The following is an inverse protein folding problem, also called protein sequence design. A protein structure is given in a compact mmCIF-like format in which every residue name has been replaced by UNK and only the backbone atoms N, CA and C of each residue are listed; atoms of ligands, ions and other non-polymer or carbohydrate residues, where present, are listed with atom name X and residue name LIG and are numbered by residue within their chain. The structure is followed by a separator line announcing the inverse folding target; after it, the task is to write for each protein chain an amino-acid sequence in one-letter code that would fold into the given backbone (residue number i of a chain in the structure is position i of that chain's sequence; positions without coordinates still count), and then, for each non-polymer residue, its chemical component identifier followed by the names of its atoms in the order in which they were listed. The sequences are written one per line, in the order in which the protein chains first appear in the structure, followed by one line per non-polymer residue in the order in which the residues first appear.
data_IF_644407006576
#
_entry.id   IF_644407006576
#
_cell.length_a   1.000
_cell.length_b   1.000
_cell.length_c   1.000
_cell.angle_alpha   90.00
_cell.angle_beta   90.00
_cell.angle_gamma   90.00
#
_symmetry.space_group_name_H-M   'P 1'
#
loop_
_entity.id
_entity.type
_entity.pdbx_description
1 polymer ?
#
# COMPACT_ATOMS: atom_id res chain seq x y z
N UNK A 1 -31.92 -69.26 -22.20
CA UNK A 1 -32.10 -68.65 -21.48
C UNK A 1 -31.52 -66.85 -22.20
N UNK A 2 -31.33 -66.70 -23.04
CA UNK A 2 -30.73 -64.99 -23.63
C UNK A 2 -31.74 -64.30 -23.74
N UNK A 3 -32.87 -64.19 -23.31
CA UNK A 3 -33.88 -62.81 -23.81
C UNK A 3 -34.35 -62.48 -22.53
N UNK A 4 -33.93 -62.46 -21.36
CA UNK A 4 -34.43 -61.63 -20.37
C UNK A 4 -33.45 -61.06 -19.12
N UNK A 5 -32.45 -61.35 -20.22
CA UNK A 5 -31.32 -59.70 -19.71
C UNK A 5 -31.06 -59.01 -20.08
N UNK A 6 -31.40 -58.94 -21.73
CA UNK A 6 -31.60 -58.02 -22.76
C UNK A 6 -32.75 -56.52 -21.85
N UNK A 7 -33.79 -57.14 -21.88
CA UNK A 7 -34.97 -57.02 -21.26
C UNK A 7 -34.66 -55.81 -20.43
N UNK A 8 -33.85 -55.90 -18.67
CA UNK A 8 -33.08 -55.44 -17.73
C UNK A 8 -32.47 -54.52 -18.38
N UNK A 9 -31.40 -54.71 -18.93
CA UNK A 9 -30.53 -53.82 -19.07
C UNK A 9 -31.30 -52.44 -20.11
N UNK A 10 -32.02 -53.12 -21.03
CA UNK A 10 -32.82 -51.67 -21.55
C UNK A 10 -33.79 -50.75 -20.78
N UNK A 11 -33.99 -51.48 -19.74
CA UNK A 11 -35.06 -50.89 -18.38
C UNK A 11 -34.18 -50.04 -17.51
N UNK A 12 -33.03 -50.58 -17.14
CA UNK A 12 -32.05 -49.84 -16.42
C UNK A 12 -31.50 -48.52 -17.20
N UNK A 13 -31.06 -48.81 -18.21
CA UNK A 13 -30.71 -47.77 -19.34
C UNK A 13 -31.78 -46.57 -19.32
N UNK A 14 -33.08 -46.32 -19.78
CA UNK A 14 -33.99 -45.28 -19.59
C UNK A 14 -33.96 -45.10 -18.51
N UNK A 15 -34.26 -45.82 -17.59
CA UNK A 15 -34.22 -44.80 -15.98
C UNK A 15 -33.17 -44.13 -15.87
N UNK A 16 -31.62 -44.61 -16.55
CA UNK A 16 -30.45 -43.92 -16.11
C UNK A 16 -30.48 -42.41 -16.79
N UNK A 17 -31.01 -42.22 -18.20
CA UNK A 17 -31.30 -41.79 -18.59
C UNK A 17 -32.24 -40.44 -18.26
N UNK A 18 -33.68 -40.83 -17.87
CA UNK A 18 -34.49 -40.34 -17.35
C UNK A 18 -33.76 -39.60 -15.87
N UNK A 19 -32.99 -40.12 -15.06
CA UNK A 19 -32.33 -39.49 -14.26
C UNK A 19 -31.72 -38.49 -14.72
N UNK A 20 -30.55 -38.73 -15.15
CA UNK A 20 -29.76 -38.13 -15.96
C UNK A 20 -30.54 -36.43 -17.06
N UNK A 21 -31.54 -36.97 -17.50
CA UNK A 21 -32.21 -35.33 -17.73
C UNK A 21 -33.31 -34.73 -16.52
N UNK A 22 -33.46 -35.38 -15.39
CA UNK A 22 -34.31 -34.78 -14.59
C UNK A 22 -33.09 -33.90 -13.47
N UNK A 23 -31.82 -34.37 -13.77
CA UNK A 23 -31.09 -33.94 -12.95
C UNK A 23 -30.27 -32.74 -13.85
N UNK A 24 -30.27 -33.09 -14.89
CA UNK A 24 -30.09 -31.46 -16.16
C UNK A 24 -31.17 -30.64 -15.96
N UNK A 25 -32.37 -30.84 -15.55
CA UNK A 25 -33.16 -29.92 -15.79
C UNK A 25 -33.27 -29.13 -14.15
N UNK A 26 -32.78 -29.95 -13.25
CA UNK A 26 -32.62 -29.05 -12.10
C UNK A 26 -31.51 -28.61 -11.71
N UNK A 27 -30.60 -29.02 -12.64
CA UNK A 27 -29.52 -28.05 -12.35
C UNK A 27 -29.27 -26.66 -13.47
N UNK A 28 -29.97 -27.07 -14.79
CA UNK A 28 -30.50 -25.32 -15.60
C UNK A 28 -31.88 -24.75 -15.05
N UNK A 29 -32.32 -25.03 -13.94
CA UNK A 29 -33.40 -24.04 -13.42
C UNK A 29 -32.67 -23.49 -12.51
N UNK A 30 -32.02 -23.98 -11.28
CA UNK A 30 -30.93 -23.46 -10.05
C UNK A 30 -29.98 -23.00 -11.12
N UNK A 31 -29.33 -23.12 -12.23
CA UNK A 31 -28.56 -22.03 -12.46
C UNK A 31 -28.62 -20.70 -13.08
N UNK A 32 -30.20 -20.74 -13.66
CA UNK A 32 -30.85 -19.85 -13.78
C UNK A 32 -31.48 -18.86 -12.82
N UNK A 33 -32.06 -19.17 -11.66
CA UNK A 33 -32.63 -19.15 -10.58
C UNK A 33 -30.90 -18.14 -9.98
N UNK A 34 -29.96 -18.83 -9.66
CA UNK A 34 -29.04 -18.13 -9.55
C UNK A 34 -28.18 -16.88 -9.87
N UNK A 35 -28.55 -16.84 -11.63
CA UNK A 35 -28.46 -15.52 -12.31
C UNK A 35 -29.28 -14.95 -12.26
N UNK A 36 -30.50 -14.99 -12.35
CA UNK A 36 -31.45 -13.90 -11.60
C UNK A 36 -31.39 -13.47 -10.55
N UNK A 37 -31.10 -14.19 -9.74
CA UNK A 37 -30.96 -13.53 -8.31
C UNK A 37 -29.66 -12.91 -8.17
N UNK A 38 -28.80 -13.33 -9.34
CA UNK A 38 -27.28 -12.10 -9.13
C UNK A 38 -27.87 -11.06 -9.52
N UNK A 39 -29.00 -10.45 -11.06
CA UNK A 39 -29.21 -9.56 -11.58
C UNK A 39 -29.73 -8.66 -10.79
N UNK A 40 -30.07 -9.30 -10.06
CA UNK A 40 -31.53 -8.62 -9.02
C UNK A 40 -30.34 -8.09 -8.16
N UNK A 41 -29.69 -8.40 -7.18
CA UNK A 41 -28.44 -8.01 -6.29
C UNK A 41 -27.95 -7.13 -6.88
N UNK A 42 -27.13 -7.49 -8.34
CA UNK A 42 -26.61 -6.49 -9.11
C UNK A 42 -27.31 -4.53 -9.58
N UNK A 43 -28.66 -5.15 -9.51
CA UNK A 43 -29.52 -4.39 -9.83
C UNK A 43 -29.93 -3.33 -8.38
N UNK A 44 -30.42 -3.66 -6.96
CA UNK A 44 -30.18 -3.19 -6.14
C UNK A 44 -28.71 -2.53 -5.51
N UNK A 45 -28.18 -3.49 -5.95
CA UNK A 45 -26.68 -2.63 -5.39
C UNK A 45 -26.20 -1.00 -6.31
N UNK A 46 -26.82 -1.17 -7.14
CA UNK A 46 -26.79 -0.12 -8.30
C UNK A 46 -27.52 1.18 -8.10
N UNK A 47 -28.95 0.80 -7.56
CA UNK A 47 -29.67 1.95 -7.20
C UNK A 47 -29.37 2.33 -5.85
N UNK A 48 -28.49 1.76 -5.04
CA UNK A 48 -27.67 2.25 -3.92
C UNK A 48 -26.68 3.22 -3.99
N UNK A 49 -26.15 2.96 -4.99
CA UNK A 49 -25.04 3.75 -5.75
C UNK A 49 -25.73 5.21 -5.89
N UNK A 50 -26.74 4.60 -6.87
CA UNK A 50 -27.50 6.20 -7.16
C UNK A 50 -28.03 6.79 -6.49
N UNK A 51 -28.76 6.14 -5.35
CA UNK A 51 -28.99 7.45 -4.11
C UNK A 51 -27.70 7.81 -3.29
N UNK A 52 -26.56 7.65 -3.51
CA UNK A 52 -25.65 8.55 -3.13
C UNK A 52 -26.00 9.89 -3.87
N UNK A 53 -26.24 10.64 -3.66
CA UNK A 53 -26.59 11.73 -4.48
C UNK A 53 -25.25 12.96 -4.41
N UNK A 54 -25.51 13.98 -5.00
CA UNK A 54 -23.79 14.74 -5.58
C UNK A 54 -23.04 15.07 -3.99
N UNK A 55 -23.92 15.11 -3.01
CA UNK A 55 -23.03 16.05 -1.63
C UNK A 55 -21.78 14.91 -1.48
N UNK A 56 -21.70 13.86 -1.94
CA UNK A 56 -20.83 12.71 -1.73
C UNK A 56 -19.23 13.13 -2.57
N UNK A 57 -20.07 13.77 -4.16
CA UNK A 57 -19.02 14.91 -5.00
C UNK A 57 -18.14 15.60 -4.37
N UNK A 58 -18.34 16.28 -3.21
CA UNK A 58 -17.73 17.41 -2.72
C UNK A 58 -16.60 16.99 -1.77
N UNK A 59 -16.67 15.66 -1.24
CA UNK A 59 -16.16 15.07 -0.52
C UNK A 59 -14.40 14.31 -1.09
N UNK A 60 -13.54 15.31 -0.47
CA UNK A 60 -12.19 14.73 -1.16
C UNK A 60 -11.59 13.28 -0.54
N UNK A 61 -12.45 12.45 0.23
CA UNK A 61 -11.66 11.46 0.79
C UNK A 61 -12.93 10.49 0.29
N UNK A 62 -14.37 10.83 -0.19
CA UNK A 62 -15.08 10.01 -0.88
C UNK A 62 -14.45 10.03 -2.61
N UNK A 63 -14.04 11.10 -3.17
CA UNK A 63 -13.89 10.74 -4.45
C UNK A 63 -12.57 10.10 -4.59
N UNK A 64 -11.54 10.30 -3.89
CA UNK A 64 -11.05 9.39 -3.40
C UNK A 64 -10.86 8.02 -3.57
N UNK A 65 -11.98 7.50 -2.42
CA UNK A 65 -12.22 6.06 -2.41
C UNK A 65 -13.24 5.63 -3.66
N UNK A 66 -13.62 6.34 -4.16
CA UNK A 66 -14.33 6.11 -5.88
C UNK A 66 -13.12 5.82 -6.81
N UNK A 67 -12.20 6.43 -6.76
CA UNK A 67 -11.07 6.48 -7.57
C UNK A 67 -10.05 5.07 -7.30
N UNK A 68 -9.82 4.61 -5.99
CA UNK A 68 -9.18 3.90 -5.33
C UNK A 68 -9.79 1.88 -5.77
N UNK A 69 -11.19 2.05 -5.99
CA UNK A 69 -11.80 0.99 -6.30
C UNK A 69 -11.18 0.75 -7.83
N UNK A 70 -10.89 1.77 -8.80
CA UNK A 70 -10.21 1.53 -10.02
C UNK A 70 -8.81 1.14 -10.02
N UNK A 71 -8.18 1.14 -8.85
CA UNK A 71 -6.35 1.13 -8.50
C UNK A 71 -6.21 -0.31 -8.75
N UNK A 72 -5.23 -0.35 -9.49
CA UNK A 72 -4.55 -2.07 -10.00
C UNK A 72 -3.17 -1.80 -9.45
N UNK A 73 -2.47 -2.93 -8.47
CA UNK A 73 -0.97 -3.43 -8.62
C UNK A 73 -1.20 -4.67 -9.86
N UNK A 74 0.52 -3.96 -10.60
CA UNK A 74 0.98 -5.01 -11.39
C UNK A 74 2.03 -5.07 -10.90
N UNK A 75 2.47 -6.68 -11.08
CA UNK A 75 4.14 -7.31 -10.89
C UNK A 75 4.88 -6.20 -11.36
N UNK A 76 5.90 -5.92 -10.44
CA UNK A 76 7.52 -5.27 -10.40
C UNK A 76 8.75 -5.92 -10.12
N UNK A 77 9.42 -6.70 -11.27
CA UNK A 77 10.60 -7.35 -10.75
C UNK A 77 11.62 -6.93 -9.52
N UNK A 78 11.76 -7.10 -8.50
CA UNK A 78 12.40 -7.00 -7.21
C UNK A 78 11.46 -6.30 -5.72
N UNK A 79 10.83 -5.70 -6.52
CA UNK A 79 9.69 -4.71 -5.32
C UNK A 79 8.09 -5.38 -5.81
N UNK A 80 8.10 -6.32 -6.23
CA UNK A 80 6.74 -7.48 -6.31
C UNK A 80 5.34 -6.94 -7.20
N UNK A 81 5.43 -5.86 -6.74
CA UNK A 81 4.44 -4.26 -7.19
C UNK A 81 4.47 -3.05 -7.29
N UNK A 82 4.08 -2.47 -8.71
CA UNK A 82 3.78 -0.83 -8.58
C UNK A 82 2.41 -0.92 -8.99
N UNK A 83 2.03 0.38 -8.61
CA UNK A 83 0.47 1.07 -9.09
C UNK A 83 0.52 0.78 -10.71
N UNK A 84 -0.40 0.16 -11.32
CA UNK A 84 -0.93 0.24 -12.60
C UNK A 84 -0.97 1.80 -13.08
N UNK A 85 -0.69 2.04 -13.97
CA UNK A 85 -1.41 3.43 -14.96
C UNK A 85 -2.45 3.80 -14.67
N UNK A 86 -2.92 4.90 -14.44
CA UNK A 86 -4.43 5.16 -14.65
C UNK A 86 -4.55 6.91 -14.85
N UNK A 87 -5.55 7.22 -15.05
CA UNK A 87 -5.92 8.37 -15.25
C UNK A 87 -7.59 8.85 -14.53
N UNK A 88 -7.29 9.76 -13.93
CA UNK A 88 -8.98 10.25 -13.37
C UNK A 88 -9.11 11.07 -12.74
N UNK A 89 -9.87 11.48 -12.18
CA UNK A 89 -10.26 13.26 -11.45
C UNK A 89 -9.69 13.30 -10.30
N UNK A 90 -9.30 12.47 -9.70
CA UNK A 90 -8.87 12.46 -8.00
C UNK A 90 -7.21 11.45 -7.91
N UNK A 91 -6.92 10.88 -9.25
CA UNK A 91 -5.73 9.83 -8.54
C UNK A 91 -5.34 9.78 -10.23
N UNK A 92 -4.52 10.24 -10.33
CA UNK A 92 -3.15 10.41 -11.71
C UNK A 92 -2.01 9.38 -11.34
N UNK A 93 -2.21 8.14 -12.38
CA UNK A 93 -0.35 7.26 -12.10
C UNK A 93 0.09 7.24 -13.49
N UNK A 94 1.20 7.43 -13.86
CA UNK A 94 1.57 7.67 -15.07
C UNK A 94 2.07 6.41 -15.37
N UNK A 95 2.25 6.01 -16.77
CA UNK A 95 3.34 4.78 -17.25
C UNK A 95 4.48 4.02 -16.32
N UNK A 96 5.19 4.71 -15.65
CA UNK A 96 6.41 4.19 -14.61
C UNK A 96 5.41 4.30 -13.62
N UNK A 97 3.96 3.82 -13.32
CA UNK A 97 3.81 4.08 -11.52
C UNK A 97 3.89 4.69 -10.78
N UNK A 98 4.46 5.80 -11.20
CA UNK A 98 4.45 7.22 -9.83
C UNK A 98 3.31 8.22 -10.14
N UNK A 99 2.35 8.56 -9.04
CA UNK A 99 1.78 9.29 -8.64
C UNK A 99 2.10 10.54 -9.15
N UNK A 100 1.28 10.96 -9.63
CA UNK A 100 1.24 12.31 -10.29
C UNK A 100 1.39 13.83 -9.43
N UNK A 101 2.04 14.48 -8.93
CA UNK A 101 2.55 15.17 -7.97
C UNK A 101 2.36 17.00 -8.50
N UNK A 102 1.70 18.04 -7.58
CA UNK A 102 1.04 18.73 -7.96
C UNK A 102 1.70 19.83 -8.62
N UNK A 103 2.00 20.38 -9.94
CA UNK A 103 2.47 21.59 -10.94
C UNK A 103 3.05 20.00 -11.81
N UNK A 104 3.08 18.80 -11.71
CA UNK A 104 3.49 18.09 -12.76
C UNK A 104 3.19 18.43 -14.21
N UNK A 105 3.69 18.03 -15.24
CA UNK A 105 3.29 18.34 -16.59
C UNK A 105 3.11 19.58 -16.68
N UNK A 106 3.50 20.99 -15.91
CA UNK A 106 2.61 22.16 -16.08
C UNK A 106 4.09 23.22 -16.58
N UNK A 107 5.24 22.29 -16.69
CA UNK A 107 6.52 23.01 -17.14
C UNK A 107 6.91 22.75 -18.57
N UNK A 108 7.14 24.05 -18.80
CA UNK A 108 8.03 24.28 -20.17
C UNK A 108 9.13 24.30 -20.54
N UNK A 109 9.67 24.06 -18.89
CA UNK A 109 11.11 24.04 -19.02
C UNK A 109 11.60 22.94 -18.45
N UNK A 110 12.69 22.12 -18.24
CA UNK A 110 13.58 21.56 -17.74
C UNK A 110 13.88 21.45 -16.76
N UNK A 111 13.61 20.81 -15.27
CA UNK A 111 14.07 20.71 -13.87
C UNK A 111 15.26 20.76 -13.98
N UNK A 112 15.57 22.13 -12.51
CA UNK A 112 16.72 22.75 -11.98
C UNK A 112 17.31 22.07 -11.10
N UNK A 113 16.42 20.96 -10.53
CA UNK A 113 16.16 20.24 -9.16
C UNK A 113 15.44 19.25 -9.63
N UNK A 114 15.34 18.12 -8.98
CA UNK A 114 14.59 16.86 -8.49
C UNK A 114 14.51 16.66 -7.04
N UNK A 115 13.73 16.66 -6.63
CA UNK A 115 13.23 15.52 -5.48
C UNK A 115 12.48 14.40 -5.07
N UNK A 116 13.23 13.43 -5.15
CA UNK A 116 12.56 12.07 -5.22
C UNK A 116 11.42 12.26 -3.62
N UNK A 117 10.67 11.67 -3.31
CA UNK A 117 9.73 11.28 -1.97
C UNK A 117 9.51 9.72 -2.17
N UNK A 118 10.01 9.03 -1.21
CA UNK A 118 9.97 7.41 -1.33
C UNK A 118 8.82 7.32 0.20
N UNK A 119 8.19 6.13 0.22
CA UNK A 119 7.05 5.69 1.31
C UNK A 119 6.30 4.66 0.55
N UNK A 120 5.06 4.46 1.33
CA UNK A 120 4.37 3.96 1.35
C UNK A 120 3.33 4.26 0.95
N UNK A 121 1.94 3.76 1.80
CA UNK A 121 0.22 3.97 0.99
C UNK A 121 0.60 6.12 1.35
N UNK A 122 1.11 6.19 2.42
CA UNK A 122 0.59 7.93 3.23
C UNK A 122 1.48 8.76 2.03
N UNK A 123 2.43 8.50 1.82
CA UNK A 123 3.21 9.32 0.76
C UNK A 123 2.37 8.99 -0.64
N UNK A 124 2.16 8.03 -0.90
CA UNK A 124 1.13 7.86 -1.72
C UNK A 124 0.08 8.85 -1.84
N UNK A 125 -0.66 8.93 -1.26
CA UNK A 125 -1.42 10.03 -0.38
C UNK A 125 -2.76 9.20 -0.56
N UNK A 126 -2.81 7.89 0.15
CA UNK A 126 -4.36 7.41 0.41
C UNK A 126 -5.34 8.26 1.07
N UNK A 127 -6.37 8.00 1.24
CA UNK A 127 -7.45 8.92 1.07
C UNK A 127 -7.37 10.51 0.24
N UNK A 128 -6.29 11.17 -0.54
CA UNK A 128 -6.34 12.42 -0.78
C UNK A 128 -6.16 12.57 -2.38
N UNK A 129 -6.81 13.21 -3.10
CA UNK A 129 -6.65 13.75 -4.29
C UNK A 129 -4.71 14.31 -4.76
N UNK A 130 -4.40 14.07 -6.58
CA UNK A 130 -3.25 14.45 -6.44
C UNK A 130 -2.44 15.62 -5.39
N UNK A 131 -3.12 16.27 -6.11
CA UNK A 131 -2.48 18.16 -5.34
C UNK A 131 -2.14 18.33 -4.01
N UNK A 132 -2.70 17.23 -2.93
CA UNK A 132 -3.04 17.22 -1.88
C UNK A 132 -2.22 15.94 -0.81
N UNK A 133 -1.19 15.27 -1.82
CA UNK A 133 -0.16 14.50 -1.10
C UNK A 133 0.94 14.94 -0.33
N UNK A 134 1.82 14.34 0.46
CA UNK A 134 2.70 15.02 0.97
C UNK A 134 3.63 15.25 0.09
N UNK A 135 4.15 14.75 -1.29
CA UNK A 135 4.91 15.02 -2.55
C UNK A 135 4.16 16.63 -2.61
N UNK A 136 3.08 16.39 -3.39
CA UNK A 136 2.34 17.89 -3.56
C UNK A 136 2.50 19.30 -2.56
N UNK A 137 2.30 18.70 -1.88
CA UNK A 137 2.15 19.90 -0.44
C UNK A 137 3.78 20.61 -0.10
N UNK A 138 4.59 19.53 -0.68
CA UNK A 138 6.19 19.32 -0.32
C UNK A 138 6.55 20.76 -1.14
N UNK A 139 6.29 20.33 -2.86
CA UNK A 139 6.25 21.11 -4.03
C UNK A 139 5.76 22.12 -3.88
N UNK A 140 4.28 21.94 -3.33
CA UNK A 140 3.76 24.04 -2.95
C UNK A 140 4.57 24.78 -2.39
N UNK A 141 5.41 23.99 -1.24
CA UNK A 141 6.22 24.57 -0.23
C UNK A 141 7.08 25.37 -1.06
N UNK A 142 7.88 24.04 -1.16
CA UNK A 142 9.04 24.61 -2.24
C UNK A 142 9.07 26.09 -3.36
N UNK A 143 7.61 25.40 -3.73
CA UNK A 143 7.66 26.87 -4.77
C UNK A 143 7.02 28.18 -3.81
N UNK A 144 6.56 28.12 -3.50
CA UNK A 144 5.83 29.10 -2.27
C UNK A 144 7.43 29.91 -1.81
N UNK A 145 8.55 28.99 -1.19
CA UNK A 145 9.76 29.45 -0.79
C UNK A 145 10.75 29.96 -2.38
N UNK A 146 9.86 30.19 -3.31
CA UNK A 146 11.05 31.16 -4.49
C UNK A 146 11.38 29.43 -5.16
N UNK A 147 11.52 28.38 -4.97
CA UNK A 147 12.04 27.52 -6.01
C UNK A 147 11.24 26.71 -6.73
N UNK A 148 11.10 27.58 -7.74
CA UNK A 148 9.81 27.55 -8.62
C UNK A 148 10.45 26.28 -10.13
N UNK A 149 11.57 26.00 -9.79
CA UNK A 149 12.50 25.15 -10.80
C UNK A 149 12.57 23.90 -10.18
N UNK A 150 11.87 23.49 -8.96
CA UNK A 150 12.41 22.24 -8.61
C UNK A 150 10.92 20.95 -8.98
N UNK A 151 11.39 19.68 -9.09
CA UNK A 151 10.13 18.84 -9.22
C UNK A 151 10.59 17.66 -8.06
N UNK A 152 9.43 17.93 -7.87
CA UNK A 152 8.90 16.64 -6.83
C UNK A 152 8.27 15.60 -7.41
N UNK A 153 9.01 14.12 -7.19
CA UNK A 153 8.60 13.39 -8.14
C UNK A 153 7.99 12.37 -6.52
N UNK A 154 6.59 11.64 -6.90
CA UNK A 154 6.22 11.26 -5.73
C UNK A 154 6.21 9.71 -6.09
N UNK A 155 7.47 8.92 -5.60
CA UNK A 155 7.95 7.45 -5.58
C UNK A 155 6.59 6.99 -4.37
N UNK A 156 6.35 6.91 -3.96
CA UNK A 156 5.17 6.32 -2.69
C UNK A 156 4.61 5.31 -3.19
N UNK A 157 4.38 3.81 -2.87
CA UNK A 157 3.47 3.09 -3.07
C UNK A 157 2.83 2.29 -2.21
N UNK A 158 1.30 1.66 -2.68
CA UNK A 158 0.67 1.27 -1.69
C UNK A 158 1.27 0.09 -0.51
N UNK A 159 1.80 0.15 0.38
CA UNK A 159 1.97 -1.11 1.44
C UNK A 159 3.93 -1.20 1.41
N UNK A 160 4.76 -0.15 0.58
CA UNK A 160 5.92 -0.52 0.58
C UNK A 160 6.58 -0.36 2.10
N UNK A 161 7.73 -0.72 2.15
CA UNK A 161 8.22 -1.34 3.31
C UNK A 161 9.67 -0.31 2.75
N UNK A 162 10.35 -0.05 3.49
CA UNK A 162 11.94 0.90 3.73
C UNK A 162 12.60 0.19 2.58
N UNK A 163 12.77 -1.35 2.66
CA UNK A 163 13.63 -2.25 1.42
C UNK A 163 13.15 -2.41 0.28
N UNK A 164 11.79 -1.75 0.17
CA UNK A 164 11.53 -2.12 -1.32
C UNK A 164 11.52 -0.67 -2.03
N UNK A 165 11.49 0.68 -1.47
CA UNK A 165 12.11 1.84 -1.22
C UNK A 165 13.38 1.94 -1.83
N UNK A 166 14.59 1.39 -0.95
CA UNK A 166 15.73 1.46 -1.58
C UNK A 166 16.05 0.69 -2.83
N UNK A 167 15.61 -0.47 -3.28
CA UNK A 167 15.12 -0.81 -4.17
C UNK A 167 15.08 -0.23 -5.87
N UNK A 168 13.98 0.62 -5.38
CA UNK A 168 13.22 1.64 -6.15
C UNK A 168 14.16 2.79 -6.75
N UNK A 169 14.47 2.88 -5.52
CA UNK A 169 16.11 4.32 -5.88
C UNK A 169 16.79 3.75 -6.32
N UNK A 170 17.69 2.54 -6.24
CA UNK A 170 18.75 2.03 -6.93
C UNK A 170 18.13 1.02 -8.28
N UNK A 171 16.91 0.68 -8.32
CA UNK A 171 16.69 0.99 -10.25
C UNK A 171 16.72 2.21 -10.95
N UNK A 172 16.17 3.41 -10.30
CA UNK A 172 15.97 4.69 -10.67
C UNK A 172 17.75 5.44 -10.98
N UNK A 173 18.36 4.98 -10.03
CA UNK A 173 19.79 5.76 -9.87
C UNK A 173 20.75 4.70 -10.94
N UNK A 174 20.28 3.28 -11.25
CA UNK A 174 21.24 2.38 -12.50
C UNK A 174 20.49 3.12 -13.97
N UNK A 175 19.27 3.79 -13.93
CA UNK A 175 18.43 4.30 -15.26
C UNK A 175 19.26 5.38 -15.24
N UNK A 176 19.87 6.29 -14.51
CA UNK A 176 20.87 7.41 -14.43
C UNK A 176 19.83 8.60 -14.19
N UNK A 177 18.66 8.01 -13.66
CA UNK A 177 18.03 9.27 -12.76
C UNK A 177 17.88 9.16 -11.18
N UNK A 178 19.10 10.12 -11.13
CA UNK A 178 19.29 10.86 -10.15
C UNK A 178 18.91 12.19 -9.66
N UNK A 179 18.57 11.73 -8.41
CA UNK A 179 17.43 13.04 -7.66
C UNK A 179 18.69 14.19 -7.38
N UNK A 180 18.34 15.30 -6.63
CA UNK A 180 19.25 16.30 -5.65
C UNK A 180 19.11 16.07 -4.59
N UNK A 181 17.66 15.25 -4.31
CA UNK A 181 17.73 15.63 -2.92
C UNK A 181 16.63 13.84 -3.22
N UNK A 182 16.71 12.95 -2.17
CA UNK A 182 15.76 12.02 -1.44
C UNK A 182 15.00 11.70 -0.37
N UNK A 183 13.91 11.88 0.17
CA UNK A 183 13.37 12.00 1.37
C UNK A 183 12.85 10.98 1.31
N UNK A 184 13.10 9.77 2.41
CA UNK A 184 12.36 8.62 2.72
C UNK A 184 10.91 9.14 4.02
N UNK A 185 9.91 8.63 3.81
CA UNK A 185 8.99 9.27 5.27
C UNK A 185 8.17 7.65 5.27
N UNK A 186 8.51 7.00 6.44
CA UNK A 186 8.27 5.81 5.94
C UNK A 186 8.07 5.20 7.52
N UNK A 187 8.16 3.43 7.79
CA UNK A 187 8.26 2.92 9.33
C UNK A 187 6.89 2.21 9.97
N UNK A 188 5.66 2.64 9.29
CA UNK A 188 4.32 2.34 9.54
C UNK A 188 4.36 0.82 9.02
N UNK A 189 4.60 0.85 7.73
CA UNK A 189 4.88 -0.67 6.91
C UNK A 189 5.94 -1.45 7.36
N UNK A 190 7.15 -0.99 7.63
CA UNK A 190 8.26 -1.96 8.11
C UNK A 190 7.48 -2.69 9.28
N UNK A 191 6.86 -1.71 10.24
CA UNK A 191 6.26 -2.89 11.50
C UNK A 191 5.38 -3.46 11.15
N UNK A 192 4.25 -3.60 10.65
CA UNK A 192 2.86 -4.08 10.44
C UNK A 192 3.80 -5.53 9.47
N UNK A 193 4.54 -5.12 8.41
CA UNK A 193 5.30 -5.90 8.02
C UNK A 193 6.12 -7.54 9.08
N UNK A 194 6.83 -6.60 9.91
CA UNK A 194 7.63 -7.57 10.58
C UNK A 194 6.53 -8.55 11.36
N UNK A 195 5.48 -7.39 11.76
CA UNK A 195 4.60 -8.47 12.86
C UNK A 195 3.67 -9.20 12.39
N UNK A 196 3.04 -9.37 10.89
CA UNK A 196 2.96 -10.68 9.81
C UNK A 196 3.79 -11.45 10.27
N UNK A 197 5.08 -11.17 9.33
CA UNK A 197 6.12 -12.18 9.55
C UNK A 197 7.34 -13.00 10.41
N UNK A 198 6.78 -12.07 11.55
CA UNK A 198 7.57 -12.70 12.51
C UNK A 198 9.36 -12.24 12.10
N UNK A 199 9.65 -11.31 10.99
CA UNK A 199 10.93 -10.95 10.48
C UNK A 199 10.95 -9.77 10.04
N UNK A 200 11.73 -9.14 10.58
CA UNK A 200 12.15 -7.57 9.65
C UNK A 200 12.46 -7.43 8.13
N UNK A 201 12.07 -6.37 7.33
CA UNK A 201 13.03 -5.86 6.59
C UNK A 201 12.40 -6.34 5.25
N UNK A 202 11.16 -7.44 5.90
CA UNK A 202 10.67 -8.22 4.86
C UNK A 202 9.64 -7.70 3.92
N UNK A 203 8.78 -7.57 2.93
CA UNK A 203 7.43 -7.10 2.05
C UNK A 203 6.30 -7.92 3.19
N UNK A 204 5.33 -7.20 2.99
CA UNK A 204 4.11 -7.39 4.19
C UNK A 204 3.82 -8.82 2.57
N UNK A 205 2.94 -9.50 3.39
CA UNK A 205 1.90 -10.75 3.29
C UNK A 205 3.22 -11.77 2.49
N UNK A 206 4.36 -11.80 2.46
CA UNK A 206 5.31 -12.52 1.85
C UNK A 206 5.03 -14.30 2.14
N UNK A 207 4.88 -14.51 3.11
CA UNK A 207 3.88 -15.97 3.02
C UNK A 207 2.77 -16.57 2.04
N UNK A 208 2.40 -15.32 1.23
CA UNK A 208 1.31 -15.75 0.07
C UNK A 208 2.67 -15.55 -1.55
N UNK A 209 3.72 -14.92 -0.91
CA UNK A 209 4.34 -15.51 -2.62
C UNK A 209 5.11 -16.41 -2.40
N UNK A 210 5.47 -16.84 -1.40
CA UNK A 210 6.56 -18.02 -0.98
C UNK A 210 5.24 -19.39 -1.16
N UNK A 211 3.97 -19.12 -1.14
CA UNK A 211 3.09 -20.20 -1.23
C UNK A 211 2.72 -19.81 -2.70
N UNK A 212 2.46 -18.88 -3.19
CA UNK A 212 2.68 -18.57 -5.09
C UNK A 212 3.32 -19.38 -5.65
N UNK A 213 4.34 -18.60 -5.50
CA UNK A 213 6.37 -19.47 -6.03
C UNK A 213 6.14 -20.67 -5.86
N UNK A 214 5.69 -21.37 -4.53
CA UNK A 214 5.96 -23.22 -4.37
C UNK A 214 4.67 -23.86 -5.05
N UNK A 215 3.84 -22.81 -5.17
CA UNK A 215 2.52 -23.70 -6.33
C UNK A 215 2.81 -23.69 -7.92
N UNK A 216 3.64 -22.81 -8.36
CA UNK A 216 3.98 -22.86 -9.40
C UNK A 216 4.88 -23.85 -9.90
N UNK A 217 5.94 -24.37 -8.44
CA UNK A 217 6.63 -25.52 -8.54
C UNK A 217 6.35 -26.97 -8.49
N UNK A 218 4.91 -26.86 -7.76
CA UNK A 218 4.28 -27.83 -7.66
C UNK A 218 3.54 -28.20 -9.31
N UNK A 219 3.72 -29.63 -9.76
CA UNK A 219 2.68 -30.32 -10.89
C UNK A 219 1.63 -29.79 -10.81
N UNK A 220 1.41 -29.02 -11.95
CA UNK A 220 -0.26 -28.14 -11.86
C UNK A 220 -1.30 -30.08 -11.44
N UNK A 221 -2.00 -29.56 -10.66
CA UNK A 221 -2.98 -30.07 -10.27
C UNK A 221 -4.20 -29.36 -11.21
N UNK A 222 -4.78 -29.60 -12.55
CA UNK A 222 -5.91 -29.18 -13.32
C UNK A 222 -7.01 -29.35 -12.83
N UNK A 223 -7.72 -30.33 -11.76
CA UNK A 223 -8.40 -30.53 -11.10
C UNK A 223 -8.76 -29.29 -9.63
N UNK A 224 -7.58 -29.03 -9.15
CA UNK A 224 -7.58 -28.16 -8.45
C UNK A 224 -7.78 -26.41 -8.66
N UNK A 225 -7.15 -26.62 -9.74
CA UNK A 225 -6.52 -25.12 -10.75
C UNK A 225 -8.15 -24.39 -11.02
N UNK A 226 -8.94 -25.64 -11.12
CA UNK A 226 -10.62 -25.39 -12.12
C UNK A 226 -11.43 -25.45 -10.90
N UNK A 227 -10.91 -26.12 -9.77
CA UNK A 227 -11.64 -25.76 -7.94
C UNK A 227 -11.66 -24.57 -7.69
N UNK A 228 -10.54 -23.89 -7.70
CA UNK A 228 -10.25 -22.86 -7.25
C UNK A 228 -10.82 -21.41 -8.14
N UNK A 229 -11.01 -21.67 -9.83
CA UNK A 229 -11.42 -21.07 -10.58
C UNK A 229 -12.76 -20.80 -10.59
N UNK A 230 -13.82 -21.58 -9.89
CA UNK A 230 -14.53 -21.60 -10.06
C UNK A 230 -15.10 -21.08 -8.06
N UNK A 231 -14.64 -21.44 -7.71
CA UNK A 231 -14.59 -20.87 -6.39
C UNK A 231 -14.32 -19.29 -6.04
N UNK A 232 -13.16 -18.83 -6.98
CA UNK A 232 -12.57 -17.62 -6.91
C UNK A 232 -14.32 -16.48 -7.56
N UNK A 233 -14.55 -17.74 -9.08
CA UNK A 233 -16.30 -17.02 -9.99
C UNK A 233 -17.54 -16.58 -9.21
N UNK A 234 -17.60 -17.73 -8.33
CA UNK A 234 -18.42 -17.86 -7.02
C UNK A 234 -18.88 -16.66 -6.59
N UNK A 235 -17.41 -16.54 -5.62
CA UNK A 235 -17.16 -15.02 -4.63
C UNK A 235 -17.81 -14.17 -5.18
N UNK A 236 -17.64 -13.48 -6.59
CA UNK A 236 -17.79 -12.39 -7.33
C UNK A 236 -18.97 -12.01 -7.49
N UNK A 237 -19.68 -13.11 -7.57
CA UNK A 237 -21.02 -13.00 -7.07
C UNK A 237 -21.81 -11.74 -6.43
N UNK A 238 -22.74 -10.78 -7.35
CA UNK A 238 -23.34 -9.67 -6.34
C UNK A 238 -24.27 -10.25 -5.33
N UNK A 239 -25.00 -11.36 -5.50
CA UNK A 239 -25.54 -12.24 -4.33
C UNK A 239 -24.81 -12.26 -3.48
N UNK A 240 -23.91 -12.72 -3.34
CA UNK A 240 -22.75 -13.15 -2.64
C UNK A 240 -22.44 -11.69 -1.61
N UNK A 241 -21.90 -10.68 -2.48
CA UNK A 241 -21.82 -9.00 -1.72
C UNK A 241 -22.90 -8.86 -0.64
N UNK A 242 -24.41 -9.12 -1.74
CA UNK A 242 -25.44 -8.56 -0.93
C UNK A 242 -25.68 -9.27 0.28
N UNK A 243 -25.62 -10.51 0.43
CA UNK A 243 -26.29 -11.66 1.51
C UNK A 243 -24.63 -10.96 2.45
N UNK A 244 -23.58 -10.77 2.25
CA UNK A 244 -22.90 -10.38 3.07
C UNK A 244 -23.20 -9.26 4.07
N UNK A 245 -23.81 -8.38 3.18
CA UNK A 245 -23.71 -6.59 3.55
C UNK A 245 -25.32 -6.94 4.57
N UNK A 246 -26.22 -7.70 3.69
CA UNK A 246 -27.47 -7.91 5.14
C UNK A 246 -26.91 -8.47 6.17
N UNK A 247 -26.35 -9.81 6.50
CA UNK A 247 -25.89 -10.16 7.32
C UNK A 247 -25.17 -9.49 8.54
N UNK A 248 -24.03 -8.76 7.81
CA UNK A 248 -23.35 -7.21 9.17
C UNK A 248 -24.65 -6.50 9.48
N UNK A 249 -25.68 -5.86 8.82
CA UNK A 249 -26.63 -5.05 9.02
C UNK A 249 -27.69 -5.77 9.98
N UNK A 250 -27.53 -7.03 10.19
CA UNK A 250 -28.66 -7.91 11.24
C UNK A 250 -27.58 -8.47 12.90
N UNK A 251 -26.44 -7.74 12.41
CA UNK A 251 -25.08 -7.81 13.94
C UNK A 251 -25.13 -9.39 13.46
N UNK A 252 -24.89 -10.48 12.38
CA UNK A 252 -24.29 -11.78 12.56
C UNK A 252 -22.85 -11.38 11.56
N UNK A 253 -22.09 -11.71 12.69
CA UNK A 253 -20.37 -11.76 12.17
C UNK A 253 -20.24 -12.66 11.38
N UNK A 254 -19.93 -11.73 9.65
CA UNK A 254 -19.29 -12.44 8.72
C UNK A 254 -17.93 -12.56 8.89
N UNK A 255 -17.44 -14.10 8.44
CA UNK A 255 -15.87 -13.58 8.90
C UNK A 255 -15.51 -12.79 7.50
N UNK A 256 -14.51 -12.00 8.11
CA UNK A 256 -13.63 -11.24 7.01
C UNK A 256 -12.58 -12.35 6.52
N UNK A 257 -12.56 -12.85 5.66
CA UNK A 257 -12.12 -14.07 5.44
C UNK A 257 -11.03 -13.20 4.33
N UNK A 258 -9.96 -13.08 5.42
CA UNK A 258 -7.77 -13.56 4.57
C UNK A 258 -8.87 -14.95 3.73
N UNK A 259 -8.60 -14.68 2.69
CA UNK A 259 -8.77 -16.18 1.69
C UNK A 259 -7.59 -17.17 2.14
N UNK A 260 -7.65 -18.11 2.30
CA UNK A 260 -6.79 -19.38 2.57
C UNK A 260 -5.82 -18.79 1.66
N UNK A 261 -4.72 -18.31 1.85
CA UNK A 261 -3.82 -17.87 0.55
C UNK A 261 -3.59 -16.69 0.34
N UNK A 262 -4.48 -15.78 0.26
CA UNK A 262 -3.80 -14.27 0.34
C UNK A 262 -4.10 -13.42 1.34
N UNK A 263 -3.33 -12.80 2.45
CA UNK A 263 -3.58 -12.05 3.71
C UNK A 263 -3.71 -10.64 2.74
N UNK A 264 -4.70 -10.15 3.33
CA UNK A 264 -4.66 -8.37 3.14
C UNK A 264 -3.41 -7.84 3.61
N UNK A 265 -2.93 -6.65 2.67
CA UNK A 265 -2.00 -6.17 3.75
C UNK A 265 -2.33 -5.34 5.22
N UNK A 266 -3.75 -5.07 5.53
CA UNK A 266 -3.50 -4.55 6.43
C UNK A 266 -3.96 -5.77 7.49
N UNK A 267 -4.07 -7.08 7.54
CA UNK A 267 -4.23 -8.59 8.57
C UNK A 267 -2.87 -8.49 9.02
N UNK A 268 -3.29 -8.29 10.33
CA UNK A 268 -1.95 -7.85 11.14
C UNK A 268 -1.94 -8.97 12.19
N UNK A 269 -2.82 -9.70 12.17
CA UNK A 269 -2.75 -11.25 12.66
C UNK A 269 -1.49 -12.29 12.36
N UNK A 270 -1.01 -12.71 13.25
CA UNK A 270 0.14 -13.67 13.38
C UNK A 270 0.50 -14.40 14.60
N UNK A 271 0.16 -16.02 14.62
CA UNK A 271 0.08 -16.78 14.91
C UNK A 271 1.15 -17.48 16.09
N UNK A 272 2.06 -17.07 15.41
CA UNK A 272 3.32 -17.54 16.04
C UNK A 272 4.27 -16.81 17.33
N UNK A 273 5.17 -17.63 18.10
CA UNK A 273 5.78 -16.85 18.92
C UNK A 273 6.95 -15.40 18.29
N UNK A 274 6.38 -14.19 18.72
CA UNK A 274 7.45 -13.08 18.56
C UNK A 274 8.63 -13.60 19.34
N UNK A 275 9.70 -13.17 18.34
CA UNK A 275 11.03 -12.79 19.12
C UNK A 275 11.13 -11.54 20.16
N UNK A 276 11.15 -11.49 21.22
CA UNK A 276 11.33 -10.36 22.23
C UNK A 276 12.08 -8.83 21.53
N UNK A 277 12.95 -9.26 20.63
CA UNK A 277 13.41 -8.40 19.98
C UNK A 277 12.91 -7.56 18.62
N UNK A 278 11.77 -8.40 18.09
CA UNK A 278 11.31 -8.13 16.89
C UNK A 278 11.21 -6.78 16.46
N UNK A 279 10.63 -5.46 17.58
CA UNK A 279 10.49 -4.15 17.55
C UNK A 279 11.70 -3.53 17.28
N UNK A 280 12.55 -3.65 18.12
CA UNK A 280 13.94 -3.16 17.57
C UNK A 280 14.93 -3.78 16.53
N UNK A 281 14.31 -5.00 16.21
CA UNK A 281 14.88 -5.46 14.57
C UNK A 281 14.00 -4.89 13.71
N UNK A 282 13.19 -4.30 13.58
CA UNK A 282 12.59 -3.28 12.84
C UNK A 282 13.07 -1.94 12.42
N UNK A 283 13.40 -1.45 13.49
CA UNK A 283 14.25 -0.35 13.30
C UNK A 283 15.76 -0.03 12.81
N UNK A 284 16.47 -1.28 13.15
CA UNK A 284 17.69 -1.86 12.78
C UNK A 284 17.69 -2.19 11.07
N UNK A 285 16.70 -2.60 10.74
CA UNK A 285 16.52 -3.15 9.38
C UNK A 285 16.40 -1.93 8.81
N UNK A 286 15.73 -1.19 9.15
CA UNK A 286 15.29 0.55 8.22
C UNK A 286 16.63 0.95 8.64
N UNK A 287 17.16 1.49 9.66
CA UNK A 287 18.74 1.66 10.18
C UNK A 287 19.70 1.16 9.16
N UNK A 288 19.77 0.25 8.50
CA UNK A 288 20.63 -0.60 7.60
C UNK A 288 20.34 -0.15 6.33
N UNK A 289 19.21 -0.31 5.96
CA UNK A 289 18.63 0.53 4.78
C UNK A 289 19.07 2.03 4.30
N UNK A 290 18.77 2.60 5.85
CA UNK A 290 19.39 4.41 5.69
C UNK A 290 20.97 4.24 5.29
N UNK A 291 21.72 3.31 5.91
CA UNK A 291 23.20 3.54 5.52
C UNK A 291 23.46 3.51 4.43
N UNK A 292 23.18 2.19 4.09
CA UNK A 292 23.16 1.90 2.53
C UNK A 292 22.80 2.95 1.54
N UNK A 293 21.61 3.57 1.84
CA UNK A 293 21.37 5.20 0.86
C UNK A 293 22.10 5.90 0.76
N UNK A 294 22.66 6.52 2.33
CA UNK A 294 23.83 6.90 2.32
C UNK A 294 25.08 6.96 1.99
N UNK A 295 25.38 5.83 2.15
CA UNK A 295 26.66 5.30 0.92
C UNK A 295 26.81 5.54 -0.25
N UNK A 296 25.70 5.57 -1.14
CA UNK A 296 25.12 5.64 -2.51
C UNK A 296 24.45 7.07 -2.48
N UNK A 297 24.26 7.83 -1.58
CA UNK A 297 23.97 9.46 -2.21
C UNK A 297 25.34 10.02 -1.93
N UNK A 298 26.30 9.56 -1.00
CA UNK A 298 27.78 10.26 -1.30
C UNK A 298 28.36 10.52 -3.00
N UNK A 299 28.25 8.99 -2.99
CA UNK A 299 29.10 8.30 -4.09
C UNK A 299 28.23 8.89 -5.43
N UNK A 300 26.71 9.46 -5.58
CA UNK A 300 26.39 9.89 -7.12
C UNK A 300 25.85 11.26 -6.65
N UNK A 301 26.42 12.03 -5.46
CA UNK A 301 25.97 13.51 -5.38
C UNK A 301 24.53 14.14 -4.85
N UNK A 302 23.85 13.39 -4.36
CA UNK A 302 22.47 13.53 -4.07
C UNK A 302 22.35 13.61 -2.01
N UNK A 303 21.44 14.14 -1.58
CA UNK A 303 21.74 14.21 -0.26
C UNK A 303 19.68 13.02 0.07
N UNK A 304 20.37 12.67 0.85
CA UNK A 304 19.00 11.71 1.67
C UNK A 304 18.54 11.98 2.83
N UNK A 305 17.45 11.66 2.55
CA UNK A 305 16.78 13.10 4.31
C UNK A 305 15.79 11.26 4.60
N UNK A 306 15.78 11.09 6.17
CA UNK A 306 14.81 9.88 6.65
C UNK A 306 14.19 10.68 7.42
N UNK A 307 12.71 10.47 7.18
CA UNK A 307 11.78 10.82 8.51
C UNK A 307 10.72 9.09 8.90
N UNK A 308 10.61 9.20 9.99
CA UNK A 308 9.83 8.20 10.61
C UNK A 308 8.21 9.09 10.75
N UNK A 309 7.49 8.64 10.08
CA UNK A 309 6.31 9.18 9.74
C UNK A 309 5.56 8.28 11.34
N UNK A 310 4.36 9.96 10.68
CA UNK A 310 3.29 9.58 12.41
C UNK A 310 2.24 8.44 11.91
N UNK A 311 1.95 8.30 13.35
CA UNK A 311 0.32 7.67 13.57
C UNK A 311 -0.44 7.89 14.35
N UNK A 312 -1.61 7.42 14.53
CA UNK A 312 -2.10 7.81 15.01
C UNK A 312 -2.21 7.45 17.05
N UNK A 313 -1.43 6.47 16.91
CA UNK A 313 -1.12 5.63 18.30
C UNK A 313 -0.08 6.15 18.98
N UNK A 314 0.87 7.16 18.23
CA UNK A 314 1.54 8.42 19.02
C UNK A 314 1.29 9.54 19.14
N UNK A 315 -0.11 10.09 18.69
CA UNK A 315 -0.91 11.12 19.04
C UNK A 315 -1.31 11.23 20.39
N UNK A 316 -1.36 11.91 21.23
CA UNK A 316 -1.78 12.14 22.48
C UNK A 316 -3.68 12.19 22.69
N UNK A 317 -4.42 12.62 21.46
CA UNK A 317 -5.62 12.99 21.61
C UNK A 317 -6.22 11.53 20.60
N UNK A 318 -5.13 10.21 20.63
CA UNK A 318 -5.91 9.37 19.92
C UNK A 318 -7.13 8.74 20.26
N UNK A 319 -7.88 8.81 20.99
CA UNK A 319 -9.18 8.28 21.27
C UNK A 319 -10.00 9.48 20.59
N UNK A 320 -9.84 10.74 20.26
CA UNK A 320 -10.16 11.57 19.98
C UNK A 320 -10.51 11.28 18.02
N UNK A 321 -9.06 11.21 17.41
CA UNK A 321 -8.37 11.03 16.27
C UNK A 321 -9.14 9.48 15.91
N UNK A 322 -9.34 8.40 16.59
CA UNK A 322 -9.74 7.26 15.53
C UNK A 322 -11.16 7.03 15.46
N UNK A 323 -11.03 7.04 13.91
CA UNK A 323 -12.59 6.59 13.48
C UNK A 323 -13.38 5.34 14.18
N UNK A 324 -14.55 6.05 14.59
CA UNK A 324 -15.60 4.99 15.58
C UNK A 324 -15.28 3.43 14.73
N UNK A 325 -14.55 2.57 15.68
CA UNK A 325 -14.60 0.71 14.90
C UNK A 325 -13.33 0.74 14.10
N UNK A 326 -12.52 1.78 14.07
CA UNK A 326 -11.09 1.46 13.55
C UNK A 326 -10.34 1.31 14.46
N UNK A 327 -9.75 -0.18 14.64
CA UNK A 327 -8.85 -0.41 15.68
C UNK A 327 -8.30 -1.92 15.93
N UNK A 328 -6.96 -1.91 15.77
CA UNK A 328 -6.21 -3.13 15.95
C UNK A 328 -5.75 -3.54 16.54
N UNK A 329 -5.58 -4.92 16.82
CA UNK A 329 -5.42 -5.59 18.47
C UNK A 329 -4.28 -5.01 19.41
N UNK A 330 -4.81 -4.79 20.78
CA UNK A 330 -4.05 -4.43 21.81
C UNK A 330 -2.67 -5.17 22.00
N UNK A 331 -1.84 -6.11 21.62
CA UNK A 331 -0.88 -6.66 21.06
C UNK A 331 -0.30 -5.99 19.99
N UNK A 332 -1.17 -5.70 18.95
CA UNK A 332 -0.25 -5.04 17.99
C UNK A 332 -0.13 -3.73 18.06
N UNK A 333 -0.87 -2.74 19.00
CA UNK A 333 -0.61 -1.50 19.59
C UNK A 333 0.63 -1.44 20.44
N UNK A 334 0.88 -2.50 21.15
CA UNK A 334 1.89 -2.54 22.15
C UNK A 334 3.11 -2.83 21.41
N UNK A 335 3.57 -3.78 20.09
CA UNK A 335 4.61 -3.91 19.34
C UNK A 335 4.72 -2.31 18.35
N UNK A 336 3.58 -1.80 18.09
CA UNK A 336 3.89 -1.15 17.40
C UNK A 336 4.63 0.73 18.16
N UNK A 337 3.84 0.42 19.38
CA UNK A 337 4.53 2.01 20.66
C UNK A 337 6.13 1.21 20.83
N UNK A 338 6.50 -0.32 20.63
CA UNK A 338 7.95 -0.50 21.34
C UNK A 338 8.51 0.08 20.01
N UNK A 339 8.19 -0.12 18.50
CA UNK A 339 9.01 0.01 17.44
C UNK A 339 9.12 1.15 17.12
N UNK A 340 8.37 1.77 17.48
CA UNK A 340 7.86 3.95 17.58
C UNK A 340 9.50 4.36 19.07
N UNK A 341 9.58 4.11 20.07
CA UNK A 341 9.70 4.27 20.76
C UNK A 341 11.67 3.51 20.72
N UNK A 342 11.51 2.97 20.00
CA UNK A 342 12.83 2.69 19.42
C UNK A 342 13.59 3.54 18.08
N UNK A 343 12.54 3.79 17.66
CA UNK A 343 12.72 4.68 16.22
C UNK A 343 13.08 6.17 16.68
N UNK A 344 12.56 6.90 17.68
CA UNK A 344 12.62 7.79 18.76
C UNK A 344 14.05 7.71 19.36
N UNK A 345 14.15 6.84 20.07
CA UNK A 345 15.75 6.51 20.73
C UNK A 345 16.73 6.57 19.61
N UNK A 346 16.41 5.83 18.52
CA UNK A 346 17.89 6.07 17.08
C UNK A 346 17.83 7.46 17.07
N UNK A 347 16.65 8.54 16.53
CA UNK A 347 16.27 9.45 16.33
C UNK A 347 17.36 10.45 16.84
N UNK A 348 17.42 10.45 18.67
CA UNK A 348 18.32 11.49 19.53
C UNK A 348 19.83 10.50 18.73
N UNK A 349 20.53 9.76 18.08
CA UNK A 349 21.65 9.28 18.07
C UNK A 349 22.37 9.55 16.80
N UNK A 350 22.14 10.73 16.42
CA UNK A 350 22.45 10.58 14.75
C UNK A 350 23.88 9.97 14.59
N UNK A 351 24.53 10.54 15.40
CA UNK A 351 26.47 10.28 15.16
C UNK A 351 27.12 8.76 15.15
N UNK A 352 26.05 7.75 16.27
CA UNK A 352 26.01 6.39 16.19
C UNK A 352 25.52 6.02 14.84
N UNK A 353 24.47 6.71 14.45
CA UNK A 353 23.51 5.57 13.13
C UNK A 353 24.64 5.69 11.78
N UNK A 354 25.25 6.92 11.60
CA UNK A 354 25.95 7.32 10.34
C UNK A 354 24.85 7.94 9.50
N UNK A 355 23.67 8.16 9.89
CA UNK A 355 22.60 9.02 9.20
C UNK A 355 21.86 10.24 10.44
N UNK A 356 20.67 10.79 9.74
CA UNK A 356 19.97 11.67 10.91
C UNK A 356 18.34 11.58 10.57
N UNK A 357 17.99 10.43 11.33
CA UNK A 357 16.58 9.96 11.09
C UNK A 357 15.90 11.54 12.11
N UNK A 358 14.39 11.84 11.63
CA UNK A 358 13.52 12.64 12.05
C UNK A 358 12.54 12.13 12.20
N UNK A 359 12.01 12.02 13.82
CA UNK A 359 11.03 11.29 14.62
C UNK A 359 9.97 12.22 13.96
N UNK A 360 8.75 11.81 13.15
CA UNK A 360 7.57 12.43 12.86
C UNK A 360 6.44 11.90 14.33
N UNK A 361 6.63 11.19 14.71
CA UNK A 361 5.49 10.14 15.73
C UNK A 361 4.79 11.32 16.46
N UNK A 362 4.77 12.74 17.03
CA UNK A 362 4.54 13.19 17.97
C UNK A 362 4.45 15.05 16.80
N UNK A 363 4.60 14.60 15.28
CA UNK A 363 4.48 15.64 14.65
C UNK A 363 3.05 16.49 14.77
N UNK A 364 1.80 15.85 14.79
CA UNK A 364 0.50 16.45 14.76
C UNK A 364 -0.17 16.20 16.08
N UNK A 365 0.48 16.32 17.37
CA UNK A 365 0.17 16.35 18.41
C UNK A 365 -0.43 17.69 18.29
N UNK A 366 -1.80 17.90 18.85
CA UNK A 366 -2.66 18.93 19.13
C UNK A 366 -3.20 20.04 17.41
N UNK A 367 -3.16 19.03 16.42
CA UNK A 367 -3.60 19.39 15.24
C UNK A 367 -5.11 19.29 15.58
N UNK A 368 -6.17 19.60 14.78
CA UNK A 368 -7.29 19.77 15.20
C UNK A 368 -8.21 18.18 14.50
N UNK A 369 -8.99 18.12 15.43
CA UNK A 369 -9.66 16.38 15.13
C UNK A 369 -9.77 16.02 13.86
N UNK A 370 -9.99 15.12 13.17
CA UNK A 370 -9.89 14.35 12.15
C UNK A 370 -8.52 14.54 11.01
N UNK A 371 -7.68 14.93 11.90
CA UNK A 371 -6.20 14.33 11.21
C UNK A 371 -6.00 12.92 10.49
N UNK A 372 -5.95 11.93 10.90
CA UNK A 372 -6.35 11.02 10.60
C UNK A 372 -7.03 10.32 10.36
N UNK A 373 -7.18 9.65 8.89
CA UNK A 373 -8.49 8.85 8.74
C UNK A 373 -8.55 7.42 8.86
N UNK A 374 -7.74 7.00 9.33
CA UNK A 374 -7.63 5.25 10.42
C UNK A 374 -5.91 5.12 10.89
N UNK A 375 -5.62 4.38 10.94
CA UNK A 375 -4.32 4.12 12.04
C UNK A 375 -2.93 4.67 11.78
N UNK A 376 -3.10 5.44 10.28
CA UNK A 376 -1.78 5.98 9.88
C UNK A 376 -1.78 7.29 8.18
N UNK A 377 -2.70 6.97 7.91
CA UNK A 377 -3.47 7.70 6.50
C UNK A 377 -4.21 9.47 7.03
N UNK A 378 -3.25 10.33 6.61
CA UNK A 378 -3.41 11.16 6.64
C UNK A 378 -4.55 12.39 5.96
N UNK A 379 -5.37 13.46 6.49
CA UNK A 379 -6.76 13.81 5.63
C UNK A 379 -5.22 15.43 4.91
N UNK A 380 -6.02 15.55 4.04
CA UNK A 380 -4.92 17.08 3.28
C UNK A 380 -4.95 17.75 4.27
N UNK A 381 -4.64 18.01 5.17
CA UNK A 381 -4.30 19.31 6.18
C UNK A 381 -3.04 18.96 7.03
N UNK A 382 -3.44 17.46 6.98
CA UNK A 382 -2.34 16.88 7.90
C UNK A 382 -1.15 16.44 6.77
N UNK A 383 -1.14 16.22 5.59
CA UNK A 383 -0.67 16.15 4.37
C UNK A 383 0.42 17.38 4.50
N UNK A 384 -0.10 18.33 4.34
CA UNK A 384 0.35 19.75 4.64
C UNK A 384 1.30 20.31 5.49
N UNK A 385 1.11 19.73 7.18
CA UNK A 385 1.85 19.97 8.17
C UNK A 385 2.78 18.87 8.06
N UNK A 386 2.97 18.06 7.38
CA UNK A 386 3.87 17.13 7.41
C UNK A 386 5.29 17.39 6.30
N UNK A 387 4.45 17.97 5.05
CA UNK A 387 4.88 18.69 4.27
C UNK A 387 5.96 20.01 4.76
N UNK A 388 5.36 20.86 5.19
CA UNK A 388 5.86 21.94 6.05
C UNK A 388 6.80 21.49 6.94
N UNK A 389 7.12 20.50 7.63
CA UNK A 389 8.28 19.56 8.22
C UNK A 389 9.09 19.20 7.48
N UNK A 390 9.29 19.02 6.72
CA UNK A 390 10.15 17.93 5.79
C UNK A 390 10.67 19.18 4.66
N UNK A 391 9.89 20.25 4.42
CA UNK A 391 10.13 21.48 3.30
C UNK A 391 11.83 22.12 4.06
N UNK A 392 11.87 22.59 4.91
CA UNK A 392 13.19 23.41 5.38
C UNK A 392 14.72 22.91 5.21
N UNK A 393 14.17 21.08 5.48
CA UNK A 393 15.45 20.72 5.18
C UNK A 393 15.82 20.20 3.92
N UNK A 394 14.78 19.98 3.10
CA UNK A 394 14.95 20.00 1.75
C UNK A 394 15.21 21.27 0.88
N UNK A 395 15.01 22.50 1.67
CA UNK A 395 15.33 23.51 0.60
C UNK A 395 16.64 23.72 1.66
N UNK A 396 17.33 23.59 2.41
CA UNK A 396 18.54 23.29 2.96
C UNK A 396 19.55 22.48 1.76
N UNK A 397 19.07 21.66 1.71
CA UNK A 397 20.08 20.21 0.69
C UNK A 397 19.75 20.73 -0.37
N UNK A 398 18.75 21.51 -0.79
CA UNK A 398 19.22 21.84 -2.33
C UNK A 398 20.14 22.92 -2.25
N UNK A 399 20.07 23.67 -1.65
CA UNK A 399 21.27 24.91 -1.34
C UNK A 399 22.44 24.46 -1.25
N UNK A 400 22.62 23.67 -0.47
CA UNK A 400 23.87 23.36 -0.27
C UNK A 400 24.61 22.47 -1.54
N UNK A 401 23.97 21.69 -2.01
CA UNK A 401 24.14 21.02 -3.49
C UNK A 401 24.40 21.79 -4.53
N UNK A 402 24.20 22.47 -4.22
CA UNK A 402 24.53 23.45 -5.64
C UNK A 402 25.74 24.45 -5.32
N UNK A 403 26.45 24.53 -4.47
CA UNK A 403 28.07 25.01 -3.90
C UNK A 403 28.60 24.00 -4.78
N UNK A 404 29.61 23.89 -5.87
CA UNK A 404 30.68 23.44 -6.49
C UNK A 404 31.12 22.43 -5.09
N UNK A 405 31.40 21.33 -5.62
CA UNK A 405 32.79 20.53 -4.36
C UNK A 405 34.06 20.98 -4.26
N UNK A 406 33.97 21.45 -3.63
CA UNK A 406 35.87 22.47 -3.64
C UNK A 406 36.64 21.14 -4.01
N UNK A 407 37.37 20.76 -5.03
CA UNK A 407 38.23 20.31 -5.35
C UNK A 407 39.29 19.82 -4.32
N UNK A 408 39.10 18.27 -4.03
CA UNK A 408 39.90 18.00 -2.83
C UNK A 408 41.30 18.28 -3.31
N UNK A 409 42.03 18.73 -3.15
CA UNK A 409 43.60 18.95 -2.97
C UNK A 409 44.25 17.28 -2.91
N UNK A 410 43.91 16.85 -3.70
CA UNK A 410 45.37 15.51 -3.80
C UNK A 410 46.49 16.50 -3.87
N UNK A 411 46.98 16.52 -2.74
CA UNK A 411 48.63 16.64 -2.54
C UNK A 411 49.32 15.32 -3.53
N UNK A 412 50.00 16.04 -4.62
CA UNK A 412 50.74 15.39 -5.34
C UNK A 412 52.50 15.26 -4.22
N UNK A 413 52.03 13.99 -4.10
CA UNK A 413 53.15 13.17 -3.67
C UNK A 413 54.16 12.68 -4.76
N UNK A 414 54.95 13.19 -5.16
CA UNK A 414 56.22 12.61 -6.07
C UNK A 414 56.89 11.61 -5.01
N UNK A 415 57.46 10.93 -5.80
CA UNK A 415 58.66 9.95 -5.59
C UNK A 415 58.22 8.85 -6.24
#
# INVERSE_FOLDING_TARGET
MRGRGAGLVARLARLLIAALDGLWRAFGLALLGLVALNLLAAAILGINRLRKGPAAQQDMVARYFQAEGKLRLMWEPYVYWRTHPMIGDCVNVDADGLRKTWGAGKRTVKPGAKVFVFGGSTVFGHGTCDDFTIPSELAKALNAAGMRNVEVVNFGQLGYVSTQEVLSLLWSLRLGNVPDVAVFCDGFNDVVSAYQNGVAGITENEENRVAEFNALNVTMDPLGAAGRTVVAAMRSLSVIHLSRRVLRRIGIPVPERGSRGIRMSWDVSYAGERDPRLARQVVASYAANARLVEGVSRSLGFTALFYWQPTVYEDKDMAVQLPRGAGTTAQFQNFLRESYAAAAALSRKPDDAGFTLTDLGAALNGQPEGCFLDDVHLDQRCNEVVARIIAPDVIRALRHGSEPAKPSGRASRAH
#
